data_IF_136419629794
#
_entry.id   IF_136419629794
#
_cell.length_a   1.000
_cell.length_b   1.000
_cell.length_c   1.000
_cell.angle_alpha   90.00
_cell.angle_beta   90.00
_cell.angle_gamma   90.00
#
_symmetry.space_group_name_H-M   'P 1'
#
loop_
_entity.id
_entity.type
_entity.pdbx_description
1 polymer ?
#
# COMPACT_ATOMS: atom_id res chain seq x y z
N UNK A 1 -8.02 -2.33 7.40
CA UNK A 1 -7.12 -1.90 9.07
C UNK A 1 -7.44 -3.00 9.85
N UNK A 2 -8.03 -3.33 9.91
CA UNK A 2 -8.74 -4.73 11.60
C UNK A 2 -6.94 -6.02 10.80
N UNK A 3 -6.80 -6.10 9.55
CA UNK A 3 -6.06 -7.32 9.39
C UNK A 3 -4.43 -6.70 10.35
N UNK A 4 -3.70 -5.10 9.95
CA UNK A 4 -3.30 -4.30 10.23
C UNK A 4 -2.87 -4.50 11.97
N UNK A 5 -3.80 -4.22 12.76
CA UNK A 5 -3.80 -4.00 13.95
C UNK A 5 -3.40 -5.18 14.49
N UNK A 6 -4.37 -6.48 14.37
CA UNK A 6 -4.10 -7.80 14.46
C UNK A 6 -3.07 -8.38 14.25
N UNK A 7 -2.27 -7.77 13.28
CA UNK A 7 -0.62 -8.03 13.12
C UNK A 7 0.46 -6.90 13.95
N UNK A 8 -0.17 -6.51 14.67
CA UNK A 8 0.77 -5.23 15.65
C UNK A 8 0.82 -4.42 14.84
N UNK A 9 0.54 -3.89 13.67
CA UNK A 9 0.99 -2.93 12.96
C UNK A 9 0.24 -1.35 13.62
N UNK A 10 1.12 -0.25 13.74
CA UNK A 10 0.45 1.19 13.97
C UNK A 10 0.23 1.20 11.96
N UNK A 11 -0.78 2.67 12.17
CA UNK A 11 -0.89 3.06 10.95
C UNK A 11 0.66 3.57 10.23
N UNK A 12 1.33 4.34 10.91
CA UNK A 12 2.45 4.78 10.06
C UNK A 12 3.67 3.40 10.16
N UNK A 13 3.57 2.43 10.92
CA UNK A 13 4.36 1.13 10.26
C UNK A 13 3.50 0.40 9.36
N UNK A 14 2.69 0.52 9.08
CA UNK A 14 2.00 -0.11 7.94
C UNK A 14 2.54 0.97 6.54
N UNK A 15 2.73 2.28 6.87
CA UNK A 15 3.00 2.76 5.75
C UNK A 15 4.64 2.13 5.47
N UNK A 16 5.26 2.53 6.42
CA UNK A 16 6.71 1.86 6.19
C UNK A 16 6.77 0.64 5.53
N UNK A 17 6.24 -0.57 6.21
CA UNK A 17 6.02 -1.55 5.56
C UNK A 17 6.05 -1.62 3.81
N UNK A 18 4.79 -0.57 3.52
CA UNK A 18 4.59 -0.76 2.05
C UNK A 18 5.39 0.14 1.66
N UNK A 19 6.09 1.13 1.83
CA UNK A 19 7.48 2.18 1.14
C UNK A 19 8.32 0.89 1.24
N UNK A 20 8.78 -0.26 1.96
CA UNK A 20 9.86 -1.40 1.79
C UNK A 20 9.39 -2.06 0.61
N UNK A 21 8.45 -2.07 0.03
CA UNK A 21 8.27 -3.20 -1.63
C UNK A 21 8.40 -2.42 -2.48
N UNK A 22 8.85 -1.28 -2.39
CA UNK A 22 9.27 -0.65 -3.48
C UNK A 22 8.48 0.11 -4.15
N UNK A 23 6.70 -0.49 -4.06
CA UNK A 23 6.18 0.13 -5.02
C UNK A 23 5.57 1.32 -4.97
N UNK A 24 5.69 2.21 -3.93
CA UNK A 24 5.11 3.19 -3.62
C UNK A 24 6.30 4.01 -2.95
N UNK A 25 6.84 5.53 -3.22
CA UNK A 25 7.74 6.36 -2.55
C UNK A 25 7.44 6.48 -1.01
N UNK A 26 8.67 6.54 -0.09
CA UNK A 26 8.31 6.79 0.90
C UNK A 26 7.87 8.09 1.34
N UNK A 27 8.38 8.94 1.01
CA UNK A 27 8.01 10.45 1.09
C UNK A 27 7.08 10.60 1.05
N UNK A 28 6.37 10.74 -0.75
CA UNK A 28 5.09 10.25 -1.15
C UNK A 28 3.78 9.58 0.51
N UNK A 29 4.25 8.45 0.36
CA UNK A 29 3.14 7.48 2.03
C UNK A 29 3.61 8.16 2.88
N UNK A 30 4.52 8.95 3.25
CA UNK A 30 4.49 10.03 4.70
C UNK A 30 4.00 11.14 4.43
N UNK A 31 4.15 12.08 3.29
CA UNK A 31 3.66 13.36 3.20
C UNK A 31 2.20 13.56 3.34
N UNK A 32 1.25 12.51 2.40
CA UNK A 32 -0.12 12.41 2.31
C UNK A 32 -0.59 12.15 3.22
N UNK A 33 0.25 11.66 4.45
CA UNK A 33 -0.80 11.27 5.44
C UNK A 33 -0.73 12.58 7.10
N UNK A 34 0.47 13.66 6.29
CA UNK A 34 1.34 14.42 7.73
C UNK A 34 1.98 13.89 8.82
N UNK A 35 2.50 12.71 8.25
CA UNK A 35 3.54 12.14 9.40
C UNK A 35 4.79 12.89 9.42
N UNK A 36 5.36 13.41 10.66
CA UNK A 36 6.70 14.08 10.42
C UNK A 36 7.95 13.02 10.07
N UNK A 37 9.01 13.13 9.78
CA UNK A 37 10.19 12.52 9.71
C UNK A 37 10.72 11.65 10.46
N UNK A 38 10.18 12.58 12.42
CA UNK A 38 10.95 11.67 13.18
C UNK A 38 9.51 10.72 13.45
N UNK A 39 8.30 10.90 13.13
CA UNK A 39 7.62 9.54 14.10
C UNK A 39 7.81 8.39 13.04
N UNK A 40 8.46 8.68 11.20
CA UNK A 40 8.21 7.67 10.07
C UNK A 40 9.64 7.27 10.72
N UNK A 41 10.78 8.06 11.53
CA UNK A 41 12.10 7.48 11.69
C UNK A 41 11.85 6.61 12.99
N UNK A 42 11.21 7.05 14.13
CA UNK A 42 10.92 6.00 15.08
C UNK A 42 10.28 4.92 15.05
N UNK A 43 8.91 4.60 13.24
CA UNK A 43 8.34 3.86 13.11
C UNK A 43 9.12 2.46 12.55
N UNK A 44 10.18 3.09 11.71
CA UNK A 44 11.34 2.36 10.79
C UNK A 44 12.24 1.49 12.37
N UNK A 45 12.42 2.31 13.40
CA UNK A 45 13.24 1.91 14.24
C UNK A 45 12.72 0.50 14.84
N UNK A 46 11.37 0.95 15.15
CA UNK A 46 10.43 -0.31 16.10
C UNK A 46 10.08 -1.30 14.95
N UNK A 47 10.48 -1.25 14.14
CA UNK A 47 9.86 -2.47 12.72
C UNK A 47 11.52 -3.16 12.95
N UNK A 48 12.39 -2.20 12.63
CA UNK A 48 13.76 -3.31 12.70
C UNK A 48 14.10 -3.70 14.34
N UNK A 49 14.07 -3.44 15.41
CA UNK A 49 14.17 -4.37 16.25
C UNK A 49 13.07 -5.27 16.60
N UNK A 50 11.88 -4.94 15.31
CA UNK A 50 10.71 -6.69 15.49
C UNK A 50 11.34 -7.17 14.21
N UNK A 51 12.44 -7.12 13.86
CA UNK A 51 12.97 -7.89 12.51
C UNK A 51 12.19 -8.02 11.36
N UNK A 52 11.36 -7.14 11.45
CA UNK A 52 10.40 -6.49 9.73
C UNK A 52 11.28 -6.03 8.72
N UNK A 53 12.34 -5.25 9.11
CA UNK A 53 12.83 -4.38 8.14
C UNK A 53 14.77 -4.86 8.53
N UNK A 54 15.33 -5.11 7.46
CA UNK A 54 16.42 -4.94 7.50
C UNK A 54 17.65 -3.37 8.14
N UNK A 55 18.50 -3.76 8.34
CA UNK A 55 19.37 -2.59 8.78
C UNK A 55 19.98 -2.10 7.91
N UNK A 56 19.89 -0.45 7.81
CA UNK A 56 20.69 -0.15 6.67
C UNK A 56 20.32 1.38 6.66
N UNK A 57 20.72 2.10 5.29
CA UNK A 57 19.95 3.12 4.85
C UNK A 57 18.69 3.44 4.07
N UNK A 58 18.41 2.45 3.90
CA UNK A 58 17.07 2.06 3.02
C UNK A 58 16.57 1.32 3.35
N UNK A 59 14.80 1.49 3.57
CA UNK A 59 14.00 0.72 3.82
C UNK A 59 13.93 -1.08 3.02
N UNK A 60 14.19 -2.14 3.76
CA UNK A 60 14.08 -3.31 2.87
C UNK A 60 13.64 -4.35 4.11
N UNK A 61 12.20 -5.33 3.43
CA UNK A 61 11.75 -6.46 4.78
C UNK A 61 12.82 -7.05 4.22
N UNK A 62 12.98 -7.68 5.46
CA UNK A 62 13.65 -9.18 6.21
C UNK A 62 12.77 -10.34 5.63
N UNK A 63 13.23 -11.14 5.25
CA UNK A 63 12.80 -12.52 4.92
C UNK A 63 11.35 -12.68 5.86
N UNK A 64 11.02 -12.23 7.07
CA UNK A 64 10.16 -12.32 8.12
C UNK A 64 8.91 -11.40 7.40
N UNK A 65 9.35 -10.44 7.67
CA UNK A 65 9.07 -8.99 6.83
C UNK A 65 7.94 -9.42 5.74
N UNK A 66 8.48 -9.91 4.55
CA UNK A 66 7.63 -9.98 3.55
C UNK A 66 7.02 -11.16 3.81
N UNK A 67 7.49 -12.46 4.70
CA UNK A 67 6.25 -13.21 4.92
C UNK A 67 4.67 -12.57 5.62
N UNK A 68 4.88 -11.88 6.83
CA UNK A 68 4.08 -11.01 7.61
C UNK A 68 3.05 -10.34 6.45
N UNK A 69 3.51 -9.77 6.31
CA UNK A 69 3.22 -8.69 5.40
C UNK A 69 1.89 -8.88 3.99
N UNK A 70 3.01 -10.60 3.60
CA UNK A 70 2.20 -11.05 2.27
C UNK A 70 0.58 -11.77 3.38
N UNK A 71 1.23 -12.67 4.34
CA UNK A 71 0.06 -12.46 5.68
C UNK A 71 -1.14 -11.67 5.82
N UNK A 72 -0.67 -10.27 5.72
CA UNK A 72 -1.60 -9.46 6.00
C UNK A 72 -2.42 -8.90 4.85
N UNK A 73 -1.78 -8.95 3.57
CA UNK A 73 -2.20 -8.31 2.31
C UNK A 73 -3.50 -9.62 1.93
N UNK A 74 -2.99 -10.92 2.53
CA UNK A 74 -3.82 -11.99 2.18
C UNK A 74 -5.47 -12.18 2.64
N UNK A 75 -5.14 -11.64 4.13
CA UNK A 75 -6.12 -11.06 5.32
C UNK A 75 -6.97 -10.12 4.54
N UNK A 76 -6.47 -9.40 3.97
CA UNK A 76 -7.24 -7.92 3.83
C UNK A 76 -8.02 -8.66 2.45
N UNK A 77 -7.33 -9.17 1.29
CA UNK A 77 -7.99 -9.74 -0.01
C UNK A 77 -9.18 -10.34 0.99
N UNK A 78 -8.85 -11.57 1.95
CA UNK A 78 -9.90 -12.31 1.91
C UNK A 78 -11.11 -11.92 2.62
N UNK A 79 -11.05 -10.60 3.54
CA UNK A 79 -11.95 -9.85 4.15
C UNK A 79 -12.56 -8.77 3.14
N UNK A 80 -12.21 -8.72 1.66
CA UNK A 80 -12.58 -7.59 0.94
C UNK A 80 -13.60 -8.15 0.34
N UNK A 81 -13.29 -9.47 -0.20
CA UNK A 81 -13.52 -10.61 -1.20
C UNK A 81 -15.41 -10.44 -1.54
N UNK A 82 -15.89 -10.51 -0.50
CA UNK A 82 -16.96 -11.34 -0.55
C UNK A 82 -18.35 -10.04 -1.44
N UNK A 83 -17.78 -8.82 -1.43
CA UNK A 83 -18.65 -7.68 -2.24
C UNK A 83 -18.45 -8.24 -3.53
N UNK A 84 -17.35 -8.10 -4.37
CA UNK A 84 -17.07 -8.84 -5.12
C UNK A 84 -17.44 -10.13 -5.93
N UNK A 85 -17.44 -11.21 -4.77
CA UNK A 85 -17.32 -12.55 -5.65
C UNK A 85 -19.36 -12.27 -5.68
N UNK A 86 -19.96 -11.63 -4.73
CA UNK A 86 -21.54 -11.32 -4.88
C UNK A 86 -21.86 -11.01 -6.05
N UNK A 87 -21.15 -9.84 -6.67
CA UNK A 87 -21.32 -9.13 -7.72
C UNK A 87 -21.19 -9.69 -8.92
N UNK A 88 -20.35 -10.26 -8.68
CA UNK A 88 -19.77 -11.70 -9.51
C UNK A 88 -19.18 -10.96 -11.42
N UNK A 89 -18.21 -11.68 -11.89
CA UNK A 89 -17.33 -11.09 -13.37
C UNK A 89 -17.72 -10.21 -14.04
N UNK A 90 -19.02 -10.23 -14.02
CA UNK A 90 -19.32 -9.60 -15.36
C UNK A 90 -19.93 -8.17 -15.09
N UNK A 91 -20.30 -8.00 -13.96
CA UNK A 91 -20.87 -6.72 -13.21
C UNK A 91 -20.14 -6.03 -12.39
N UNK A 92 -18.51 -6.98 -11.69
CA UNK A 92 -17.37 -6.00 -11.52
C UNK A 92 -16.31 -5.70 -12.81
N UNK A 93 -16.81 -6.21 -14.58
CA UNK A 93 -16.55 -5.89 -15.24
C UNK A 93 -17.31 -4.56 -15.53
N UNK A 94 -18.30 -4.00 -15.10
CA UNK A 94 -19.14 -3.25 -15.57
C UNK A 94 -18.66 -1.89 -15.04
N UNK A 95 -18.57 -2.10 -12.90
CA UNK A 95 -18.44 -1.26 -12.14
C UNK A 95 -16.79 -0.90 -12.36
N UNK A 96 -16.15 -1.28 -12.93
CA UNK A 96 -14.84 -0.91 -13.44
C UNK A 96 -14.78 0.04 -14.55
N UNK A 97 -15.71 -0.37 -15.36
CA UNK A 97 -15.84 0.74 -16.81
C UNK A 97 -16.72 2.25 -16.10
N UNK A 98 -18.02 1.84 -15.11
CA UNK A 98 -18.09 3.38 -14.59
C UNK A 98 -17.57 4.30 -13.83
N UNK A 99 -16.41 3.35 -12.94
CA UNK A 99 -15.44 3.82 -11.96
C UNK A 99 -14.45 4.80 -13.13
N UNK A 100 -13.91 4.23 -13.80
CA UNK A 100 -12.91 4.05 -14.38
C UNK A 100 -12.39 5.85 -15.06
N UNK A 101 -13.73 6.45 -15.33
CA UNK A 101 -13.53 8.06 -16.12
C UNK A 101 -13.27 8.92 -14.69
N UNK A 102 -13.56 8.26 -13.53
CA UNK A 102 -13.67 9.40 -12.15
C UNK A 102 -11.99 9.08 -11.51
N UNK A 103 -11.95 8.04 -11.59
CA UNK A 103 -10.34 7.03 -11.36
C UNK A 103 -9.21 8.07 -11.98
N UNK A 104 -9.49 7.80 -13.45
CA UNK A 104 -8.31 8.72 -13.61
C UNK A 104 -8.33 10.28 -13.80
N UNK A 105 -9.46 10.97 -13.73
CA UNK A 105 -9.26 12.38 -13.11
C UNK A 105 -8.80 12.58 -12.54
N UNK A 106 -9.43 11.87 -10.71
CA UNK A 106 -8.42 12.06 -9.38
C UNK A 106 -6.81 11.60 -9.95
N UNK A 107 -6.71 10.63 -10.92
CA UNK A 107 -5.44 10.04 -10.54
C UNK A 107 -4.12 11.55 -11.56
N UNK A 108 -4.94 11.91 -12.02
CA UNK A 108 -4.40 13.90 -13.14
C UNK A 108 -4.20 14.20 -12.02
N UNK A 109 -4.83 14.59 -11.33
CA UNK A 109 -4.89 15.76 -9.45
C UNK A 109 -3.82 15.34 -8.88
N UNK A 110 -3.51 14.09 -8.66
CA UNK A 110 -2.86 13.36 -7.40
C UNK A 110 -2.09 12.94 -7.58
N UNK A 111 -1.19 12.37 -9.03
CA UNK A 111 -0.60 11.62 -9.13
C UNK A 111 -0.16 11.31 -10.44
N UNK A 112 0.18 12.92 -11.22
CA UNK A 112 0.49 13.29 -12.87
C UNK A 112 1.48 12.23 -13.30
N UNK A 113 2.56 11.67 -12.67
CA UNK A 113 3.52 10.88 -12.97
C UNK A 113 3.35 9.77 -13.12
N UNK A 114 1.93 9.18 -12.59
CA UNK A 114 2.01 7.74 -12.34
C UNK A 114 0.67 7.73 -13.88
N UNK A 115 0.20 8.50 -14.48
CA UNK A 115 -0.50 8.41 -15.73
C UNK A 115 0.46 8.75 -17.06
N UNK A 116 1.23 9.55 -16.56
CA UNK A 116 1.77 9.19 -17.90
C UNK A 116 2.65 8.28 -18.56
N UNK A 117 3.13 7.41 -17.44
CA UNK A 117 3.82 6.75 -17.18
C UNK A 117 2.44 5.15 -18.33
N UNK A 118 1.49 5.49 -17.69
CA UNK A 118 0.26 4.06 -18.45
C UNK A 118 -0.29 4.51 -19.46
N UNK A 119 -0.09 6.03 -20.20
CA UNK A 119 -0.32 6.66 -21.07
C UNK A 119 0.85 6.11 -22.50
N UNK A 120 2.02 5.95 -21.65
CA UNK A 120 3.14 5.95 -23.05
C UNK A 120 2.99 3.68 -22.69
N UNK A 121 2.38 2.99 -21.85
CA UNK A 121 2.38 1.69 -22.39
C UNK A 121 1.13 1.37 -23.27
N UNK A 122 0.30 2.10 -23.44
CA UNK A 122 -0.93 2.02 -24.06
C UNK A 122 -0.77 1.88 -25.80
N UNK A 123 0.61 2.95 -26.11
CA UNK A 123 0.65 3.54 -27.36
C UNK A 123 1.46 2.60 -28.18
#
# INVERSE_FOLDING_TARGET
MAALLTAGLSGIEALVTHAATGDVDAGVLRDSRAWTPEQWGRAVQNLRERGWLDDGPHLALTEDGRRRRAEIEHTTDRLAALPYITLGPAACAELRSLVGPFSLAVAKELLPWVVDRLSEESA
#
